data_IF_969572975464
#
_entry.id   IF_969572975464
#
_cell.length_a   1.000
_cell.length_b   1.000
_cell.length_c   1.000
_cell.angle_alpha   90.00
_cell.angle_beta   90.00
_cell.angle_gamma   90.00
#
_symmetry.space_group_name_H-M   'P 1'
#
loop_
_entity.id
_entity.type
_entity.pdbx_description
1 polymer ?
#
# COMPACT_ATOMS: atom_id res chain seq x y z
N UNK A 1 60.12 13.37 -50.66
CA UNK A 1 59.85 11.95 -50.20
C UNK A 1 59.06 12.40 -48.92
N UNK A 2 58.45 11.46 -48.05
CA UNK A 2 58.32 11.67 -46.73
C UNK A 2 58.89 12.72 -45.70
N UNK A 3 58.49 13.40 -44.74
CA UNK A 3 56.72 13.07 -44.65
C UNK A 3 55.83 13.74 -42.78
N UNK A 4 54.96 13.54 -43.01
CA UNK A 4 53.87 13.66 -41.56
C UNK A 4 53.97 14.85 -40.68
N UNK A 5 53.08 15.42 -41.09
CA UNK A 5 52.71 16.35 -39.64
C UNK A 5 51.34 15.78 -38.92
N UNK A 6 51.57 15.52 -37.86
CA UNK A 6 50.85 14.45 -36.74
C UNK A 6 49.47 15.82 -36.29
N UNK A 7 48.52 15.96 -37.60
CA UNK A 7 47.17 16.68 -36.27
C UNK A 7 46.59 15.81 -36.01
N UNK A 8 46.46 15.56 -34.40
CA UNK A 8 45.56 14.83 -33.87
C UNK A 8 44.67 15.38 -33.80
N UNK A 9 43.20 14.04 -34.26
CA UNK A 9 42.00 14.44 -34.40
C UNK A 9 41.59 14.17 -32.79
N UNK A 10 42.00 14.66 -31.77
CA UNK A 10 40.88 14.63 -30.65
C UNK A 10 39.23 14.94 -30.40
N UNK A 11 38.45 14.10 -31.07
CA UNK A 11 37.32 13.67 -31.04
C UNK A 11 36.50 13.24 -29.43
N UNK A 12 36.21 14.08 -28.85
CA UNK A 12 35.59 14.56 -27.66
C UNK A 12 34.29 14.17 -28.35
N UNK A 13 33.62 12.70 -28.54
CA UNK A 13 32.42 12.33 -28.18
C UNK A 13 31.70 12.74 -27.07
N UNK A 14 31.14 13.98 -27.07
CA UNK A 14 30.33 14.31 -25.89
C UNK A 14 28.98 13.51 -25.90
N UNK A 15 28.92 12.49 -25.87
CA UNK A 15 27.16 11.66 -24.95
C UNK A 15 27.13 12.59 -24.40
N UNK A 16 26.41 13.64 -24.41
CA UNK A 16 25.52 14.71 -23.51
C UNK A 16 23.64 13.94 -23.56
N UNK A 17 23.71 12.73 -23.33
CA UNK A 17 22.73 12.28 -22.79
C UNK A 17 22.00 13.11 -21.93
N UNK A 18 20.98 14.08 -22.72
CA UNK A 18 20.33 14.80 -21.67
C UNK A 18 19.12 14.31 -21.27
N UNK A 19 19.47 14.14 -19.39
CA UNK A 19 18.34 13.36 -18.51
C UNK A 19 17.37 14.61 -19.15
N UNK A 20 15.81 13.64 -19.68
CA UNK A 20 14.67 14.67 -19.28
C UNK A 20 13.91 14.37 -18.34
N UNK A 21 14.33 14.53 -16.71
CA UNK A 21 13.67 14.66 -15.98
C UNK A 21 12.88 15.63 -15.97
N UNK A 22 11.72 15.53 -15.58
CA UNK A 22 10.69 16.78 -15.49
C UNK A 22 10.07 16.91 -13.82
N UNK A 23 10.43 18.28 -13.87
CA UNK A 23 10.55 19.12 -12.36
C UNK A 23 9.34 19.88 -12.80
N UNK A 24 8.28 19.20 -11.91
CA UNK A 24 7.20 20.41 -11.75
C UNK A 24 7.17 20.92 -10.36
N UNK A 25 6.89 22.22 -10.91
CA UNK A 25 7.46 23.54 -9.66
C UNK A 25 6.62 24.97 -9.51
N UNK A 26 5.76 24.70 -10.08
CA UNK A 26 5.02 24.89 -10.44
C UNK A 26 3.13 24.19 -11.09
N UNK A 27 2.15 25.45 -10.47
CA UNK A 27 0.86 24.20 -11.41
C UNK A 27 1.00 24.06 -12.84
N UNK A 28 0.45 22.79 -13.38
CA UNK A 28 0.95 21.89 -14.70
C UNK A 28 -0.41 21.54 -14.80
N UNK A 29 -1.53 21.56 -16.09
CA UNK A 29 -2.39 20.88 -16.78
C UNK A 29 -2.05 20.72 -18.19
N UNK A 30 -1.71 19.28 -18.62
CA UNK A 30 -1.86 18.87 -19.89
C UNK A 30 -3.38 18.37 -20.62
N UNK A 31 -3.72 18.59 -21.30
CA UNK A 31 -4.87 18.46 -22.06
C UNK A 31 -4.39 17.81 -23.43
N UNK A 32 -5.65 16.30 -23.29
CA UNK A 32 -5.23 15.48 -24.30
C UNK A 32 -3.52 15.32 -24.93
N UNK A 33 -2.33 15.27 -24.50
CA UNK A 33 -1.35 14.76 -24.95
C UNK A 33 -1.12 13.67 -25.61
N UNK A 34 -0.31 13.70 -26.40
CA UNK A 34 0.32 12.39 -26.93
C UNK A 34 1.08 11.50 -25.98
N UNK A 35 1.26 10.00 -26.27
CA UNK A 35 1.75 9.39 -25.61
C UNK A 35 2.85 9.73 -24.30
N UNK A 36 2.87 10.21 -23.29
CA UNK A 36 4.05 10.86 -22.70
C UNK A 36 4.88 9.77 -22.29
N UNK A 37 6.18 10.10 -22.49
CA UNK A 37 7.50 9.18 -22.18
C UNK A 37 7.70 10.12 -21.28
N UNK A 38 8.60 10.18 -20.09
CA UNK A 38 9.26 10.85 -18.66
C UNK A 38 10.37 10.06 -18.25
N UNK A 39 11.51 10.44 -18.23
CA UNK A 39 12.73 10.00 -17.58
C UNK A 39 11.94 9.67 -15.95
N UNK A 40 12.97 10.87 -14.91
CA UNK A 40 12.59 10.93 -13.91
C UNK A 40 11.64 11.86 -13.48
N UNK A 41 10.19 11.85 -12.87
CA UNK A 41 9.58 12.49 -12.25
C UNK A 41 9.50 13.34 -11.02
N UNK A 42 10.20 14.38 -11.09
CA UNK A 42 9.56 15.32 -9.53
C UNK A 42 8.76 16.76 -9.63
N UNK A 43 7.65 16.26 -8.70
CA UNK A 43 6.82 17.16 -8.29
C UNK A 43 6.86 18.17 -6.66
N UNK A 44 6.97 19.38 -7.25
CA UNK A 44 7.32 19.96 -5.54
C UNK A 44 6.25 19.82 -4.86
N UNK A 45 6.51 20.23 -3.53
CA UNK A 45 5.80 20.87 -2.42
C UNK A 45 4.50 21.60 -2.92
N UNK A 46 3.28 21.63 -2.38
CA UNK A 46 2.45 22.90 -2.49
C UNK A 46 1.70 23.31 -4.19
N UNK A 47 2.60 22.26 -4.94
CA UNK A 47 2.21 22.40 -6.97
C UNK A 47 1.11 20.73 -6.85
N UNK A 48 0.68 21.03 -8.34
CA UNK A 48 0.49 20.06 -8.92
C UNK A 48 0.67 19.91 -10.37
N UNK A 49 0.80 18.15 -10.43
CA UNK A 49 1.04 18.11 -11.92
C UNK A 49 -0.34 17.28 -12.68
N UNK A 50 -1.02 17.52 -13.51
CA UNK A 50 -2.59 16.80 -13.88
C UNK A 50 -2.52 16.56 -15.37
N UNK A 51 -2.45 15.77 -16.03
CA UNK A 51 -3.01 14.91 -16.92
C UNK A 51 -4.06 14.52 -17.12
N UNK A 52 -4.89 15.13 -18.40
CA UNK A 52 -6.30 14.75 -19.17
C UNK A 52 -6.34 13.98 -20.60
N UNK A 53 -7.03 12.62 -20.23
CA UNK A 53 -6.97 12.54 -21.55
C UNK A 53 -5.97 11.69 -21.88
N UNK A 54 -4.90 11.39 -21.78
CA UNK A 54 -4.02 10.79 -21.91
C UNK A 54 -3.63 9.03 -22.29
N UNK A 55 -3.95 8.53 -23.30
CA UNK A 55 -4.07 6.97 -23.14
C UNK A 55 -2.98 6.10 -22.19
N UNK A 56 -1.49 6.63 -22.55
CA UNK A 56 -0.61 6.22 -21.60
C UNK A 56 0.66 7.27 -21.27
N UNK A 57 0.82 7.25 -20.13
CA UNK A 57 1.78 8.09 -19.29
C UNK A 57 2.51 7.01 -19.00
N UNK A 58 4.13 7.41 -19.39
CA UNK A 58 5.53 6.33 -18.92
C UNK A 58 6.06 7.04 -18.12
N UNK A 59 6.74 6.35 -17.24
CA UNK A 59 7.78 7.44 -16.36
C UNK A 59 9.17 5.86 -16.27
N UNK A 60 10.22 6.43 -17.23
CA UNK A 60 10.73 5.68 -17.16
C UNK A 60 12.18 5.59 -16.20
N UNK A 61 12.28 6.41 -15.10
CA UNK A 61 12.78 6.67 -14.22
C UNK A 61 12.51 6.69 -12.80
N UNK A 62 12.32 7.31 -12.36
CA UNK A 62 12.01 7.42 -10.50
C UNK A 62 10.81 9.11 -10.64
N UNK A 63 10.01 8.23 -9.74
CA UNK A 63 8.63 9.10 -9.33
C UNK A 63 9.02 9.57 -7.79
N UNK A 64 9.18 11.05 -7.50
CA UNK A 64 9.39 12.00 -6.42
C UNK A 64 8.23 13.01 -6.43
N UNK A 65 7.01 12.06 -5.91
CA UNK A 65 5.72 13.27 -5.61
C UNK A 65 5.79 13.41 -4.47
N UNK A 66 6.15 15.39 -3.94
CA UNK A 66 6.08 15.62 -2.72
C UNK A 66 4.57 16.44 -2.78
N UNK A 67 3.83 16.77 -3.95
CA UNK A 67 3.02 17.68 -4.25
C UNK A 67 1.55 16.88 -4.63
N UNK A 68 0.90 17.06 -5.87
CA UNK A 68 -0.15 16.44 -6.05
C UNK A 68 0.22 16.08 -7.01
N UNK A 69 -0.26 14.65 -7.92
CA UNK A 69 -0.03 14.00 -9.73
C UNK A 69 -1.35 13.43 -9.53
N UNK A 70 -2.08 13.99 -10.66
CA UNK A 70 -3.60 13.42 -11.41
C UNK A 70 -3.14 13.04 -13.00
N UNK A 71 -4.05 11.71 -12.91
CA UNK A 71 -4.06 11.24 -14.06
C UNK A 71 -5.39 10.94 -14.75
N UNK A 72 -6.39 11.36 -15.68
CA UNK A 72 -7.73 11.82 -15.23
C UNK A 72 -8.52 11.27 -16.42
N UNK A 73 -9.16 10.39 -17.06
CA UNK A 73 -9.88 10.19 -17.94
C UNK A 73 -11.28 11.18 -17.65
N UNK A 74 -11.69 11.86 -18.89
CA UNK A 74 -12.95 12.70 -19.06
C UNK A 74 -13.51 12.10 -20.18
N UNK A 75 -14.98 12.22 -20.42
CA UNK A 75 -16.00 12.35 -21.67
C UNK A 75 -15.68 10.51 -22.13
N UNK A 76 -15.57 9.71 -21.49
CA UNK A 76 -14.84 8.30 -22.20
C UNK A 76 -13.87 8.04 -22.48
N UNK A 77 -12.47 8.84 -22.39
CA UNK A 77 -11.97 8.51 -23.01
C UNK A 77 -10.56 7.86 -22.23
N UNK A 78 -9.57 6.62 -22.26
CA UNK A 78 -8.63 6.28 -21.67
C UNK A 78 -7.77 7.17 -20.93
N UNK A 79 -7.16 6.52 -20.09
CA UNK A 79 -6.22 7.99 -19.20
C UNK A 79 -5.35 6.63 -18.21
N UNK A 80 -4.39 5.90 -18.38
CA UNK A 80 -3.49 4.80 -18.26
C UNK A 80 -2.21 5.42 -17.66
N UNK A 81 -1.14 4.95 -16.91
CA UNK A 81 0.26 5.10 -16.20
C UNK A 81 0.81 3.53 -15.99
N UNK A 82 2.15 4.27 -16.70
CA UNK A 82 3.40 2.70 -16.40
C UNK A 82 4.44 3.26 -15.65
N UNK A 83 4.59 2.96 -14.87
CA UNK A 83 6.15 3.10 -14.48
C UNK A 83 6.90 1.25 -14.09
N UNK A 84 7.79 0.87 -14.50
CA UNK A 84 8.38 -0.32 -14.83
C UNK A 84 10.20 -0.41 -14.70
N UNK A 85 10.61 1.01 -13.84
CA UNK A 85 11.93 1.25 -13.58
C UNK A 85 11.89 2.14 -12.42
N UNK A 86 12.64 2.71 -12.24
CA UNK A 86 13.21 3.18 -11.00
C UNK A 86 13.10 2.81 -9.83
N UNK A 87 12.52 4.07 -9.05
CA UNK A 87 11.83 3.79 -7.62
C UNK A 87 10.53 4.75 -7.47
N UNK A 88 9.69 4.45 -6.54
CA UNK A 88 8.70 5.23 -6.16
C UNK A 88 8.79 5.83 -4.65
N UNK A 89 8.76 7.40 -4.65
CA UNK A 89 8.59 7.79 -3.29
C UNK A 89 7.08 8.68 -3.42
N UNK A 90 6.27 8.36 -2.85
CA UNK A 90 5.26 9.48 -2.23
C UNK A 90 4.61 9.95 -1.05
N UNK A 91 5.21 11.47 -0.84
CA UNK A 91 4.66 11.88 0.62
C UNK A 91 3.78 13.31 -0.05
N UNK A 92 2.81 12.52 -0.95
CA UNK A 92 1.71 13.86 -1.53
C UNK A 92 0.61 13.29 -1.56
N UNK A 93 0.06 13.68 -2.81
CA UNK A 93 -1.13 12.84 -3.11
C UNK A 93 -1.00 12.68 -4.95
N UNK A 94 -0.87 11.05 -4.92
CA UNK A 94 -1.64 10.86 -6.38
C UNK A 94 -2.60 10.07 -6.68
N UNK A 95 -3.51 10.49 -7.76
CA UNK A 95 -4.69 10.05 -7.98
C UNK A 95 -4.91 10.00 -9.85
N UNK A 96 -5.30 8.91 -9.78
CA UNK A 96 -5.66 8.07 -11.05
C UNK A 96 -6.73 7.67 -11.62
N UNK A 97 -7.64 8.37 -12.28
CA UNK A 97 -8.85 8.20 -12.26
C UNK A 97 -9.59 8.05 -13.72
N UNK A 98 -10.06 6.67 -14.12
CA UNK A 98 -10.65 6.29 -15.56
C UNK A 98 -11.65 5.83 -15.08
N UNK A 99 -12.82 5.68 -13.51
CA UNK A 99 -14.10 5.67 -13.59
C UNK A 99 -15.02 5.70 -14.77
N UNK A 100 -14.64 6.98 -15.38
CA UNK A 100 -15.67 7.30 -16.41
C UNK A 100 -15.26 6.80 -17.97
N UNK A 101 -13.97 5.98 -18.18
CA UNK A 101 -13.66 6.11 -19.63
C UNK A 101 -14.57 4.51 -20.21
N UNK A 102 -14.43 4.68 -21.04
CA UNK A 102 -15.49 3.85 -21.90
C UNK A 102 -14.76 2.37 -21.95
N UNK A 103 -13.57 2.58 -21.75
CA UNK A 103 -12.36 0.89 -21.76
C UNK A 103 -11.60 1.32 -20.75
N UNK A 104 -11.30 -0.20 -20.35
CA UNK A 104 -10.62 -0.04 -18.87
C UNK A 104 -8.89 0.39 -18.91
N UNK A 105 -8.21 1.23 -18.47
CA UNK A 105 -7.58 1.85 -18.24
C UNK A 105 -6.24 1.65 -17.37
N UNK A 106 -5.32 1.13 -17.24
CA UNK A 106 -4.38 0.41 -16.57
C UNK A 106 -3.49 1.35 -15.79
N UNK A 107 -2.89 1.14 -14.06
CA UNK A 107 -2.04 1.94 -13.71
C UNK A 107 -0.64 0.97 -13.19
N UNK A 108 -0.11 0.62 -13.75
CA UNK A 108 1.05 -0.49 -13.80
C UNK A 108 2.03 0.49 -12.90
N UNK A 109 2.22 0.34 -11.57
CA UNK A 109 3.56 0.61 -10.87
C UNK A 109 4.25 0.03 -10.25
N UNK A 110 5.75 -0.76 -11.24
CA UNK A 110 6.43 -2.00 -10.95
C UNK A 110 7.69 -0.85 -10.72
N UNK A 111 7.91 -0.76 -9.10
CA UNK A 111 9.13 0.23 -8.80
C UNK A 111 10.46 -1.16 -9.05
N UNK A 112 11.53 -0.78 -9.86
CA UNK A 112 12.57 -1.79 -9.69
C UNK A 112 13.78 -1.59 -8.32
N UNK A 113 13.62 -0.70 -7.79
CA UNK A 113 13.41 -0.38 -6.03
C UNK A 113 12.95 -0.40 -5.31
N UNK A 114 12.15 0.52 -4.33
CA UNK A 114 11.49 0.71 -3.34
C UNK A 114 10.20 1.00 -4.47
N UNK A 115 9.36 0.86 -3.46
CA UNK A 115 8.01 1.76 -3.14
C UNK A 115 7.29 2.48 -1.83
N UNK A 116 7.75 3.78 -1.88
CA UNK A 116 7.58 4.27 -0.33
C UNK A 116 6.39 4.93 -0.45
N UNK A 117 5.15 4.88 0.54
CA UNK A 117 3.97 5.84 0.61
C UNK A 117 3.58 6.50 2.07
N UNK A 118 3.56 7.97 2.14
CA UNK A 118 3.84 8.45 3.16
C UNK A 118 2.60 9.49 2.80
N UNK A 119 2.15 9.24 1.67
CA UNK A 119 0.63 10.16 1.47
C UNK A 119 -0.46 9.35 1.08
N UNK A 120 -1.16 9.99 -0.15
CA UNK A 120 -2.33 9.49 -0.67
C UNK A 120 -2.28 8.78 -2.14
N UNK A 121 -2.47 7.28 -2.57
CA UNK A 121 -2.88 7.02 -3.47
C UNK A 121 -4.22 6.58 -4.20
N UNK A 122 -4.82 6.85 -4.30
CA UNK A 122 -5.91 6.66 -5.14
C UNK A 122 -5.95 5.88 -6.43
N UNK A 123 -6.83 5.32 -6.76
CA UNK A 123 -6.69 4.46 -8.16
C UNK A 123 -8.33 4.34 -8.44
N UNK A 124 -8.84 4.66 -9.29
CA UNK A 124 -10.18 4.22 -10.37
C UNK A 124 -10.30 4.13 -11.75
N UNK A 125 -10.96 2.69 -11.43
CA UNK A 125 -11.53 2.14 -13.21
C UNK A 125 -12.28 2.01 -13.73
N UNK A 126 -12.69 1.67 -14.38
CA UNK A 126 -14.33 2.06 -15.41
C UNK A 126 -15.25 0.65 -15.15
N UNK A 127 -14.65 -0.60 -15.76
CA UNK A 127 -15.11 -1.92 -15.72
C UNK A 127 -13.93 -2.74 -15.52
N UNK A 128 -14.50 -4.20 -15.48
CA UNK A 128 -14.41 -5.35 -15.60
C UNK A 128 -12.76 -5.67 -16.57
N UNK A 129 -11.43 -5.80 -15.88
CA UNK A 129 -10.50 -6.39 -16.57
C UNK A 129 -10.11 -7.99 -16.47
N UNK A 130 -9.40 -8.47 -17.60
CA UNK A 130 -9.16 -10.07 -17.32
C UNK A 130 -7.58 -10.24 -16.96
N UNK A 131 -7.52 -9.17 -17.13
CA UNK A 131 -5.52 -9.05 -16.87
C UNK A 131 -5.85 -7.80 -15.42
N UNK A 132 -4.74 -8.12 -14.73
CA UNK A 132 -4.37 -6.84 -13.45
C UNK A 132 -3.96 -5.74 -13.93
N UNK A 133 -5.61 -4.99 -13.82
CA UNK A 133 -5.35 -3.51 -14.09
C UNK A 133 -4.96 -2.53 -13.25
N UNK A 134 -4.48 -3.21 -11.79
CA UNK A 134 -3.69 -2.31 -11.06
C UNK A 134 -2.88 -3.02 -10.28
N UNK A 135 -1.33 -2.67 -10.92
CA UNK A 135 -0.39 -3.15 -10.47
C UNK A 135 0.08 -2.78 -9.68
N UNK A 136 0.65 -3.03 -8.24
CA UNK A 136 1.64 -1.94 -7.74
C UNK A 136 2.71 -2.98 -6.40
N UNK A 137 3.98 -3.01 -7.28
CA UNK A 137 5.13 -3.90 -7.11
C UNK A 137 6.46 -2.90 -6.67
N UNK A 138 7.32 -3.72 -6.41
CA UNK A 138 8.52 -3.20 -5.51
C UNK A 138 9.56 -4.32 -5.46
N UNK A 139 10.65 -4.67 -6.25
CA UNK A 139 11.35 -5.14 -6.23
C UNK A 139 12.61 -5.37 -4.61
N UNK A 140 13.05 -4.18 -4.46
CA UNK A 140 13.65 -4.48 -3.07
C UNK A 140 12.59 -4.04 -1.95
N UNK A 141 12.01 -3.21 -1.83
CA UNK A 141 11.33 -2.75 -0.51
C UNK A 141 9.48 -2.07 -0.96
N UNK A 142 8.96 -2.31 -0.21
CA UNK A 142 7.08 -1.80 -0.15
C UNK A 142 6.71 -1.52 1.53
N UNK A 143 6.93 -0.16 1.43
CA UNK A 143 6.27 0.35 2.36
C UNK A 143 4.83 1.46 2.39
N UNK A 144 3.89 1.34 3.36
CA UNK A 144 3.38 1.84 2.67
C UNK A 144 2.81 2.12 4.32
N UNK A 145 2.46 4.05 4.72
CA UNK A 145 2.51 4.77 5.84
C UNK A 145 2.01 5.90 5.78
N UNK A 146 0.66 6.11 4.56
CA UNK A 146 -0.17 6.58 4.27
C UNK A 146 -1.46 5.97 3.57
N UNK A 147 -2.71 6.16 3.08
CA UNK A 147 -3.81 5.78 2.29
C UNK A 147 -3.44 5.32 0.54
N UNK A 148 -3.74 3.99 0.57
CA UNK A 148 -4.08 3.48 -0.79
C UNK A 148 -5.31 3.17 -0.48
N UNK A 149 -6.39 4.05 -1.97
CA UNK A 149 -7.78 3.48 -1.89
C UNK A 149 -7.77 3.49 -3.81
N UNK A 150 -7.75 2.03 -3.59
CA UNK A 150 -8.36 1.29 -5.32
C UNK A 150 -9.79 0.80 -5.54
N UNK A 151 -10.46 1.44 -6.61
CA UNK A 151 -11.42 0.51 -6.60
C UNK A 151 -11.90 0.52 -8.45
N UNK A 152 -13.21 0.12 -8.39
CA UNK A 152 -13.91 -0.16 -9.47
C UNK A 152 -14.96 0.43 -9.76
N UNK A 153 -15.65 1.28 -11.08
CA UNK A 153 -16.53 1.73 -10.82
C UNK A 153 -18.15 0.25 -11.00
N UNK A 154 -17.76 -0.71 -12.18
CA UNK A 154 -18.67 -1.41 -12.15
C UNK A 154 -17.86 -2.86 -13.27
N UNK A 155 -19.48 -3.42 -13.15
CA UNK A 155 -19.20 -5.41 -13.66
C UNK A 155 -18.60 -5.86 -12.75
N UNK A 156 -17.97 -6.92 -12.70
CA UNK A 156 -17.26 -8.25 -12.29
C UNK A 156 -15.54 -7.50 -11.08
N UNK A 157 -15.82 -7.60 -9.93
CA UNK A 157 -14.81 -7.40 -9.71
C UNK A 157 -13.32 -7.67 -10.70
N UNK A 158 -12.39 -6.81 -10.70
CA UNK A 158 -11.14 -7.10 -11.74
C UNK A 158 -9.67 -7.47 -10.51
N UNK A 159 -9.26 -9.01 -10.37
CA UNK A 159 -8.12 -9.28 -9.67
C UNK A 159 -7.38 -8.09 -10.22
N UNK A 160 -6.51 -7.56 -8.40
CA UNK A 160 -4.96 -6.60 -8.65
C UNK A 160 -4.10 -6.58 -8.15
N UNK A 161 -2.96 -6.16 -8.32
CA UNK A 161 -1.72 -6.92 -7.52
C UNK A 161 -1.09 -6.03 -6.54
N UNK A 162 -0.94 -6.56 -5.69
CA UNK A 162 0.38 -5.60 -4.70
C UNK A 162 1.02 -6.65 -3.91
N UNK A 163 2.72 -6.20 -4.27
CA UNK A 163 3.61 -7.17 -3.78
C UNK A 163 4.85 -7.03 -3.60
N UNK A 164 5.60 -7.29 -3.06
CA UNK A 164 7.33 -7.15 -3.21
C UNK A 164 8.14 -7.89 -3.20
N UNK A 165 8.98 -8.12 -4.00
CA UNK A 165 9.94 -9.20 -4.53
C UNK A 165 10.29 -10.01 -3.29
N UNK A 166 11.02 -8.27 -2.37
CA UNK A 166 11.87 -8.84 -0.89
C UNK A 166 10.59 -9.50 -0.01
N UNK A 167 9.53 -10.21 -0.28
CA UNK A 167 8.56 -11.63 0.15
C UNK A 167 7.45 -10.81 1.39
N UNK A 168 8.11 -9.71 1.63
CA UNK A 168 7.30 -8.74 2.63
C UNK A 168 6.55 -6.92 2.29
N UNK A 169 5.50 -7.01 2.59
CA UNK A 169 4.67 -5.52 2.33
C UNK A 169 4.82 -4.58 4.29
N UNK A 170 5.28 -3.52 4.66
CA UNK A 170 5.18 -3.29 6.04
C UNK A 170 3.97 -2.10 5.17
N UNK A 171 2.94 -2.04 6.10
CA UNK A 171 1.43 -1.33 6.30
C UNK A 171 1.51 -0.91 7.28
N UNK A 172 1.18 0.20 7.60
CA UNK A 172 0.54 1.00 8.73
C UNK A 172 -0.70 2.05 8.40
N UNK A 173 -1.21 2.10 7.70
CA UNK A 173 -2.38 2.84 7.57
C UNK A 173 -3.34 1.74 6.66
N UNK A 174 -4.61 2.46 6.03
CA UNK A 174 -5.09 2.07 5.34
C UNK A 174 -4.64 1.94 3.86
N UNK A 175 -5.76 0.52 3.17
CA UNK A 175 -5.41 -0.05 2.33
C UNK A 175 -6.77 -0.14 1.67
N UNK A 176 -7.37 0.19 0.83
CA UNK A 176 -9.09 0.43 0.56
C UNK A 176 -8.98 -0.57 -0.76
N UNK A 177 -10.08 -1.22 -0.85
CA UNK A 177 -10.62 -1.84 -1.87
C UNK A 177 -12.10 -2.04 -2.53
N UNK A 178 -12.63 -0.88 -3.04
CA UNK A 178 -13.98 -1.25 -3.78
C UNK A 178 -13.78 -1.77 -4.80
N UNK A 179 -15.27 -2.77 -5.05
CA UNK A 179 -15.48 -3.77 -6.43
C UNK A 179 -14.10 -4.44 -7.14
N UNK A 180 -13.22 -4.63 -6.95
CA UNK A 180 -11.81 -5.26 -6.94
C UNK A 180 -11.50 -6.54 -5.61
N UNK A 181 -11.42 -7.72 -6.57
CA UNK A 181 -10.31 -8.79 -5.87
C UNK A 181 -8.78 -8.73 -5.34
N UNK A 182 -8.84 -8.73 -4.46
CA UNK A 182 -6.89 -8.52 -3.81
C UNK A 182 -6.69 -10.16 -3.61
N UNK A 183 -5.95 -11.24 -4.59
CA UNK A 183 -5.33 -12.25 -3.56
C UNK A 183 -3.78 -11.73 -2.79
N UNK A 184 -3.64 -12.20 -1.63
CA UNK A 184 -2.19 -12.18 -0.76
C UNK A 184 -1.04 -12.70 -1.55
N UNK A 185 0.22 -12.36 -2.26
CA UNK A 185 0.94 -12.52 -2.78
C UNK A 185 2.39 -12.35 -1.78
N UNK A 186 2.51 -11.34 -0.74
CA UNK A 186 3.76 -10.82 0.20
C UNK A 186 3.07 -11.54 1.45
N UNK A 187 4.31 -11.50 2.43
CA UNK A 187 3.24 -11.32 3.92
C UNK A 187 3.38 -10.03 4.22
N UNK A 188 2.41 -9.36 5.03
CA UNK A 188 2.17 -8.03 5.37
C UNK A 188 2.12 -7.83 6.65
N UNK A 189 2.75 -7.00 6.65
CA UNK A 189 3.76 -6.28 8.38
C UNK A 189 3.03 -4.97 8.88
N UNK A 190 3.50 -4.67 9.89
CA UNK A 190 3.06 -3.80 11.10
C UNK A 190 1.36 -3.53 11.22
N UNK A 191 1.04 -2.49 12.16
CA UNK A 191 -0.34 -2.12 12.32
C UNK A 191 -1.65 -1.79 11.63
N UNK A 192 -1.10 -1.25 10.42
CA UNK A 192 -2.02 -0.65 9.23
C UNK A 192 -3.73 -1.91 9.40
N UNK A 193 -4.58 -1.42 8.35
CA UNK A 193 -5.69 -2.04 8.19
C UNK A 193 -5.92 -2.49 6.56
N UNK A 194 -6.72 -3.26 6.53
CA UNK A 194 -7.13 -3.66 5.02
C UNK A 194 -8.64 -3.65 4.62
N UNK A 195 -9.43 -2.26 4.36
CA UNK A 195 -11.14 -2.17 4.09
C UNK A 195 -11.19 -3.24 2.44
N UNK A 196 -11.95 -4.03 2.81
CA UNK A 196 -13.02 -4.86 2.12
C UNK A 196 -13.86 -4.12 2.15
N UNK A 197 -14.80 -3.28 0.65
CA UNK A 197 -15.49 -2.30 0.57
C UNK A 197 -16.62 -2.96 -0.06
N UNK A 198 -17.51 -2.34 -1.19
CA UNK A 198 -18.60 -2.83 -1.64
C UNK A 198 -18.10 -4.03 -2.91
N UNK A 199 -18.95 -5.46 -2.67
CA UNK A 199 -17.86 -5.70 -4.20
C UNK A 199 -16.93 -6.25 -3.96
N UNK A 200 -16.22 -6.03 -2.85
CA UNK A 200 -14.35 -6.42 -3.02
C UNK A 200 -14.25 -7.74 -2.32
N UNK A 201 -12.95 -8.59 -2.91
CA UNK A 201 -12.95 -9.65 -2.31
C UNK A 201 -11.68 -9.76 -1.77
N UNK A 202 -10.73 -10.00 -0.50
CA UNK A 202 -9.66 -10.08 -0.47
C UNK A 202 -9.33 -12.14 -0.18
N UNK A 203 -8.24 -12.44 -0.88
CA UNK A 203 -8.32 -13.77 -0.17
C UNK A 203 -6.87 -14.03 0.48
N UNK A 204 -6.77 -14.28 1.58
CA UNK A 204 -5.51 -14.65 2.60
C UNK A 204 -4.72 -15.64 2.25
N UNK A 205 -3.64 -15.81 2.10
CA UNK A 205 -3.03 -17.12 2.16
C UNK A 205 -2.43 -17.72 3.29
N UNK A 206 -2.42 -18.73 3.89
CA UNK A 206 -2.27 -19.01 5.67
C UNK A 206 -1.06 -19.96 5.74
N UNK A 207 -0.67 -20.51 4.44
CA UNK A 207 0.40 -21.44 4.19
C UNK A 207 1.55 -21.15 4.16
N UNK A 208 1.84 -20.19 3.43
CA UNK A 208 3.16 -19.81 3.24
C UNK A 208 3.53 -18.17 3.12
N UNK A 209 1.68 -17.57 3.50
CA UNK A 209 2.60 -15.96 3.68
C UNK A 209 2.06 -15.25 5.38
N UNK A 210 2.41 -14.47 6.07
CA UNK A 210 1.89 -14.10 7.09
C UNK A 210 1.27 -12.55 7.06
N UNK A 211 0.43 -12.21 8.07
CA UNK A 211 -0.20 -11.22 8.64
C UNK A 211 0.44 -11.04 10.33
N UNK A 212 0.30 -9.49 10.33
CA UNK A 212 1.23 -9.23 11.69
C UNK A 212 -0.08 -9.13 12.94
N UNK A 213 0.41 -9.63 13.57
CA UNK A 213 -0.77 -10.07 14.90
C UNK A 213 -1.46 -8.41 15.46
N UNK A 214 -0.97 -7.42 14.75
CA UNK A 214 -1.93 -6.13 15.18
C UNK A 214 -2.12 -5.62 13.62
N UNK A 215 -2.16 -5.73 12.41
CA UNK A 215 -3.24 -5.96 11.48
C UNK A 215 -4.05 -6.33 11.30
N UNK A 216 -5.31 -5.61 10.87
CA UNK A 216 -6.84 -5.75 10.90
C UNK A 216 -7.56 -5.81 9.59
N UNK A 217 -8.46 -6.59 9.51
CA UNK A 217 -9.15 -6.56 8.45
C UNK A 217 -10.71 -5.98 8.79
N UNK A 218 -10.75 -4.81 7.54
CA UNK A 218 -12.23 -4.39 7.92
C UNK A 218 -13.43 -4.51 6.58
N UNK A 219 -14.24 -5.18 7.21
CA UNK A 219 -15.69 -5.71 6.20
C UNK A 219 -16.32 -4.55 6.31
N UNK A 220 -16.35 -3.32 5.11
CA UNK A 220 -17.31 -2.02 5.74
C UNK A 220 -18.34 -2.28 4.88
N UNK A 221 -18.97 -3.05 3.93
CA UNK A 221 -20.28 -3.21 3.42
C UNK A 221 -20.84 -5.28 3.65
N UNK A 222 -22.28 -4.61 3.34
CA UNK A 222 -23.06 -6.40 3.14
C UNK A 222 -22.25 -7.07 1.88
N UNK A 223 -21.65 -6.19 1.39
CA UNK A 223 -21.04 -7.36 0.17
C UNK A 223 -19.72 -7.19 -0.09
N UNK A 224 -19.09 -7.17 1.04
CA UNK A 224 -17.59 -7.40 1.54
C UNK A 224 -17.33 -8.88 1.95
N UNK A 225 -16.39 -9.52 0.94
CA UNK A 225 -15.51 -10.65 1.28
C UNK A 225 -14.54 -11.09 1.83
N UNK A 226 -14.08 -11.08 2.64
CA UNK A 226 -12.58 -11.95 3.47
C UNK A 226 -12.65 -13.84 2.79
N UNK A 227 -11.91 -13.90 2.25
CA UNK A 227 -11.43 -15.23 1.97
C UNK A 227 -10.46 -15.59 1.94
N UNK A 228 -10.39 -16.51 3.54
CA UNK A 228 -8.87 -17.44 3.42
C UNK A 228 -8.26 -18.63 2.83
N UNK A 229 -7.54 -18.89 2.25
CA UNK A 229 -6.71 -19.73 1.31
C UNK A 229 -5.53 -20.77 1.86
N UNK A 230 -5.59 -21.46 1.79
CA UNK A 230 -4.66 -22.62 2.51
C UNK A 230 -5.31 -23.30 3.70
N UNK A 231 -6.56 -23.38 3.96
CA UNK A 231 -6.45 -24.60 4.76
C UNK A 231 -6.39 -25.89 4.45
N UNK A 232 -5.83 -26.67 5.01
CA UNK A 232 -5.11 -28.18 5.27
C UNK A 232 -4.64 -28.47 6.43
N UNK A 233 -5.13 -29.83 6.94
CA UNK A 233 -4.36 -30.66 7.27
C UNK A 233 -2.98 -30.68 7.96
N UNK A 234 -1.97 -29.74 7.53
CA UNK A 234 -0.87 -29.68 7.76
C UNK A 234 -0.44 -28.51 8.26
N UNK A 235 -1.66 -27.56 8.96
CA UNK A 235 -1.12 -26.71 9.45
C UNK A 235 -1.51 -26.70 11.05
N UNK A 236 -0.86 -26.57 12.02
CA UNK A 236 -0.46 -27.45 13.34
C UNK A 236 -0.64 -26.04 14.61
N UNK A 237 -1.13 -25.02 13.99
CA UNK A 237 -0.58 -23.62 14.63
C UNK A 237 -2.13 -23.13 14.39
N UNK A 238 -3.20 -22.77 15.29
CA UNK A 238 -4.26 -22.31 15.39
C UNK A 238 -3.93 -20.52 14.69
N UNK A 239 -4.64 -19.81 14.01
CA UNK A 239 -4.41 -18.72 13.71
C UNK A 239 -5.77 -17.92 14.14
N UNK A 240 -4.94 -16.36 14.63
CA UNK A 240 -5.55 -15.21 14.99
C UNK A 240 -5.73 -13.88 14.62
N UNK A 241 -6.89 -13.63 13.83
CA UNK A 241 -6.84 -12.45 13.31
C UNK A 241 -7.82 -11.51 13.52
N UNK A 242 -7.24 -9.78 13.57
CA UNK A 242 -8.51 -9.03 13.71
C UNK A 242 -9.53 -8.11 12.65
N UNK A 243 -10.54 -9.03 13.09
CA UNK A 243 -11.34 -8.68 11.89
C UNK A 243 -12.70 -7.99 11.85
N UNK A 244 -13.05 -6.11 11.91
CA UNK A 244 -13.73 -5.51 12.53
C UNK A 244 -14.68 -5.62 11.44
N UNK A 245 -16.10 -4.98 11.86
CA UNK A 245 -17.10 -4.79 10.82
C UNK A 245 -17.82 -6.23 10.04
N UNK A 246 -17.43 -7.10 11.04
CA UNK A 246 -18.03 -8.63 10.51
C UNK A 246 -20.10 -8.58 11.04
N UNK A 247 -20.87 -8.54 10.02
CA UNK A 247 -21.92 -7.81 10.05
C UNK A 247 -23.06 -7.91 8.99
N UNK A 248 -23.89 -7.38 9.23
CA UNK A 248 -24.94 -7.20 7.85
C UNK A 248 -25.51 -7.92 6.57
N UNK A 249 -24.49 -9.79 6.78
CA UNK A 249 -24.71 -10.11 5.96
C UNK A 249 -23.12 -10.38 5.18
N UNK A 250 -22.64 -9.53 6.02
CA UNK A 250 -20.87 -10.06 4.63
C UNK A 250 -20.47 -11.23 5.43
N UNK A 251 -19.02 -11.38 4.97
CA UNK A 251 -18.92 -12.72 4.84
C UNK A 251 -17.17 -12.69 5.12
N UNK A 252 -17.06 -13.94 5.95
CA UNK A 252 -15.66 -14.59 6.21
C UNK A 252 -16.11 -16.06 4.86
N UNK A 253 -15.31 -16.68 4.14
CA UNK A 253 -15.30 -17.62 3.07
C UNK A 253 -13.89 -18.17 3.77
N UNK A 254 -14.05 -19.64 3.22
CA UNK A 254 -12.74 -20.77 3.48
C UNK A 254 -12.92 -21.55 1.65
N UNK A 255 -11.56 -21.94 1.49
CA UNK A 255 -11.42 -22.84 0.61
C UNK A 255 -11.88 -24.30 1.23
N UNK A 256 -11.78 -24.61 2.70
CA UNK A 256 -12.12 -26.21 2.97
C UNK A 256 -13.30 -25.84 4.06
N UNK A 257 -14.04 -26.73 4.01
CA UNK A 257 -14.96 -26.65 4.94
C UNK A 257 -14.73 -26.97 6.69
N UNK A 258 -14.79 -25.82 7.48
CA UNK A 258 -15.17 -26.34 8.87
C UNK A 258 -15.80 -27.04 9.25
N UNK A 259 -16.04 -27.69 10.24
CA UNK A 259 -17.07 -29.11 11.31
C UNK A 259 -17.93 -27.91 12.58
N UNK A 260 -17.33 -26.96 12.96
CA UNK A 260 -18.35 -26.11 14.04
C UNK A 260 -18.02 -24.50 14.09
N UNK A 261 -18.51 -23.78 14.62
CA UNK A 261 -17.57 -22.54 14.86
C UNK A 261 -18.25 -22.38 16.86
N UNK A 262 -17.35 -21.55 17.66
CA UNK A 262 -17.96 -21.10 18.50
C UNK A 262 -17.46 -19.41 18.98
N UNK A 263 -18.20 -18.48 19.56
CA UNK A 263 -18.18 -17.35 19.91
C UNK A 263 -17.86 -17.42 21.53
N UNK A 264 -17.00 -16.38 21.73
CA UNK A 264 -16.55 -16.03 23.60
C UNK A 264 -15.24 -14.93 23.68
N UNK A 265 -15.59 -14.39 24.63
CA UNK A 265 -14.76 -13.09 24.80
C UNK A 265 -14.00 -12.41 23.82
N UNK A 266 -15.23 -11.96 22.97
CA UNK A 266 -14.45 -11.48 21.54
C UNK A 266 -14.21 -12.19 20.40
N UNK A 267 -13.95 -13.63 20.68
CA UNK A 267 -13.39 -14.18 19.37
C UNK A 267 -14.17 -15.01 19.06
N UNK A 268 -14.34 -15.01 17.51
CA UNK A 268 -15.25 -16.06 16.77
C UNK A 268 -13.84 -17.26 16.65
N UNK A 269 -14.06 -18.41 16.51
CA UNK A 269 -13.15 -19.88 16.40
C UNK A 269 -13.94 -20.60 15.69
N UNK A 270 -13.11 -21.23 14.92
CA UNK A 270 -14.09 -22.02 13.34
C UNK A 270 -12.89 -23.58 13.78
N UNK A 271 -13.20 -24.07 13.43
CA UNK A 271 -12.90 -25.30 13.89
C UNK A 271 -12.26 -26.60 12.56
N UNK A 272 -11.67 -26.74 12.43
CA UNK A 272 -11.22 -27.49 10.91
C UNK A 272 -10.83 -28.98 11.50
N UNK A 273 -11.03 -30.14 10.53
CA UNK A 273 -10.59 -31.48 10.47
C UNK A 273 -9.05 -31.51 10.29
N UNK A 274 -8.79 -32.15 11.46
CA UNK A 274 -7.39 -32.53 11.70
C UNK A 274 -6.98 -31.36 13.26
N UNK A 275 -8.03 -30.87 13.76
CA UNK A 275 -7.99 -30.29 15.32
C UNK A 275 -7.00 -28.81 14.81
N UNK A 276 -7.13 -28.15 13.71
CA UNK A 276 -6.80 -26.58 13.22
C UNK A 276 -7.47 -25.67 13.65
N UNK A 277 -7.58 -24.85 13.78
CA UNK A 277 -8.52 -23.73 14.66
C UNK A 277 -8.22 -22.53 13.50
N UNK A 278 -9.37 -21.63 13.17
CA UNK A 278 -9.01 -20.15 12.61
C UNK A 278 -9.70 -19.35 13.61
N UNK A 279 -9.17 -18.55 14.09
CA UNK A 279 -9.80 -17.57 15.19
C UNK A 279 -9.92 -16.08 14.83
N UNK A 280 -10.85 -15.09 15.14
CA UNK A 280 -11.19 -14.52 14.59
C UNK A 280 -11.41 -13.38 15.86
N UNK A 281 -10.60 -12.37 16.11
CA UNK A 281 -11.00 -11.34 17.05
C UNK A 281 -12.04 -10.54 16.41
N UNK A 282 -13.24 -10.52 16.58
CA UNK A 282 -14.81 -9.64 16.36
C UNK A 282 -14.92 -8.35 17.04
N UNK A 283 -14.41 -8.71 18.56
CA UNK A 283 -15.63 -7.98 19.32
C UNK A 283 -16.33 -8.05 20.44
N UNK A 284 -16.39 -7.52 21.20
CA UNK A 284 -17.53 -8.21 22.41
C UNK A 284 -19.09 -8.29 22.34
N UNK A 285 -19.34 -7.68 20.93
CA UNK A 285 -20.95 -7.01 20.66
C UNK A 285 -21.60 -8.24 19.79
N UNK A 286 -21.56 -9.17 20.31
CA UNK A 286 -22.00 -10.56 18.68
C UNK A 286 -22.95 -11.49 19.80
N UNK A 287 -23.75 -12.48 19.72
CA UNK A 287 -24.50 -13.08 20.11
C UNK A 287 -24.54 -14.59 19.05
N UNK A 288 -24.08 -15.35 19.41
CA UNK A 288 -24.06 -17.04 18.95
C UNK A 288 -25.13 -17.50 17.95
N UNK A 289 -26.15 -16.89 18.74
CA UNK A 289 -27.60 -17.65 17.24
C UNK A 289 -27.44 -16.45 16.43
N UNK A 290 -26.49 -15.51 16.23
CA UNK A 290 -26.97 -14.58 14.76
C UNK A 290 -25.66 -14.39 14.14
N UNK A 291 -24.69 -15.73 14.20
CA UNK A 291 -24.26 -16.31 13.20
C UNK A 291 -24.81 -17.29 12.25
N UNK A 292 -24.88 -16.76 11.30
CA UNK A 292 -25.55 -18.04 9.70
C UNK A 292 -23.97 -18.61 8.97
N UNK A 293 -24.09 -19.64 8.95
CA UNK A 293 -23.35 -20.99 7.99
C UNK A 293 -23.89 -20.95 6.97
N UNK A 294 -23.20 -21.84 5.61
CA UNK A 294 -24.07 -22.49 4.75
C UNK A 294 -24.13 -24.03 4.44
N UNK A 295 -23.83 -24.67 5.53
CA UNK A 295 -23.77 -25.42 6.35
C UNK A 295 -24.75 -26.38 6.90
N UNK A 296 -25.07 -27.87 7.35
CA UNK A 296 -26.12 -28.13 8.71
C UNK A 296 -25.41 -28.18 10.19
N UNK A 297 -25.89 -28.36 11.29
CA UNK A 297 -25.12 -28.47 12.54
C UNK A 297 -24.32 -27.70 12.19
N UNK A 298 -23.67 -26.20 12.30
CA UNK A 298 -23.06 -24.91 12.37
C UNK A 298 -21.91 -25.26 11.31
N UNK A 299 -21.57 -26.04 10.61
CA UNK A 299 -21.04 -26.63 9.75
C UNK A 299 -20.59 -25.42 8.40
N UNK A 300 -19.60 -25.25 7.22
CA UNK A 300 -19.87 -25.34 6.29
C UNK A 300 -18.51 -24.68 5.40
N UNK A 301 -18.37 -23.71 4.45
CA UNK A 301 -17.82 -23.05 3.89
C UNK A 301 -17.78 -21.37 4.04
N UNK A 302 -18.65 -21.22 4.71
CA UNK A 302 -18.62 -19.64 4.79
C UNK A 302 -19.19 -19.51 6.16
N UNK A 303 -19.20 -18.39 6.81
CA UNK A 303 -19.62 -17.58 8.21
C UNK A 303 -19.91 -16.56 7.61
N UNK A 304 -21.58 -16.03 8.19
CA UNK A 304 -22.30 -14.60 8.18
C UNK A 304 -22.65 -14.00 9.65
N UNK A 305 -23.01 -12.47 10.17
CA UNK A 305 -23.39 -12.03 10.71
C UNK A 305 -24.74 -11.57 10.24
N UNK A 306 -25.68 -11.57 11.11
CA UNK A 306 -27.24 -11.12 10.33
C UNK A 306 -27.36 -9.92 10.91
N UNK A 307 -26.84 -9.56 12.32
CA UNK A 307 -27.36 -8.34 12.64
C UNK A 307 -25.78 -6.97 12.81
N UNK A 308 -26.39 -5.45 12.42
CA UNK A 308 -25.23 -4.82 11.84
C UNK A 308 -24.00 -4.99 13.14
N UNK A 309 -23.26 -4.66 12.75
CA UNK A 309 -21.66 -3.96 13.23
C UNK A 309 -22.19 -2.94 13.72
N UNK A 310 -21.71 -2.25 15.49
CA UNK A 310 -22.07 -1.94 16.70
C UNK A 310 -20.92 -1.10 16.89
N UNK A 311 -19.65 -1.33 17.15
CA UNK A 311 -18.71 -0.96 17.52
C UNK A 311 -17.93 0.00 17.06
N UNK A 312 -16.53 0.68 17.12
CA UNK A 312 -16.35 2.06 16.77
C UNK A 312 -15.40 1.74 16.05
N UNK A 313 -15.63 2.31 14.67
CA UNK A 313 -14.10 1.96 13.38
C UNK A 313 -12.59 2.55 13.63
N UNK A 314 -11.68 1.91 13.94
CA UNK A 314 -10.73 2.51 14.03
C UNK A 314 -9.86 3.31 12.71
N UNK A 315 -9.84 4.79 12.69
CA UNK A 315 -9.53 5.29 12.01
C UNK A 315 -8.62 4.94 11.03
N UNK A 316 -7.38 4.13 11.00
CA UNK A 316 -6.18 3.41 9.98
C UNK A 316 -7.29 2.59 9.00
N UNK A 317 -8.48 2.55 9.14
CA UNK A 317 -9.63 1.57 8.49
C UNK A 317 -10.50 2.33 7.78
N UNK A 318 -10.49 3.78 7.70
CA UNK A 318 -11.75 4.57 6.99
C UNK A 318 -10.61 4.76 5.85
N UNK A 319 -11.44 4.98 4.42
CA UNK A 319 -11.03 5.19 3.25
C UNK A 319 -11.06 6.94 3.04
N UNK A 320 -10.64 7.76 2.94
CA UNK A 320 -10.31 8.45 2.43
C UNK A 320 -11.37 9.26 0.88
N UNK A 321 -12.08 9.98 0.82
CA UNK A 321 -12.68 10.56 -0.33
C UNK A 321 -11.73 10.45 -1.33
N UNK A 322 -12.22 10.31 -2.84
CA UNK A 322 -11.57 9.97 -3.78
C UNK A 322 -11.31 11.33 -4.27
N UNK A 323 -9.72 11.55 -4.49
CA UNK A 323 -8.89 13.11 -4.81
C UNK A 323 -9.61 13.41 -5.94
N UNK A 324 -10.51 14.74 -6.16
CA UNK A 324 -10.50 15.72 -7.13
C UNK A 324 -9.69 16.10 -8.22
N UNK A 325 -9.28 16.00 -9.26
CA UNK A 325 -8.19 16.75 -10.73
C UNK A 325 -8.48 17.93 -10.60
N UNK A 326 -7.72 18.66 -10.58
CA UNK A 326 -7.89 20.29 -11.64
C UNK A 326 -8.10 19.86 -13.22
N UNK A 327 -9.24 20.00 -13.90
CA UNK A 327 -8.81 19.56 -14.90
C UNK A 327 -9.42 20.80 -15.96
N UNK A 328 -9.37 21.78 -15.69
CA UNK A 328 -9.31 22.94 -16.56
C UNK A 328 -7.91 23.39 -17.19
N UNK A 329 -7.02 23.90 -17.75
CA UNK A 329 -6.15 24.47 -18.11
C UNK A 329 -5.89 25.71 -17.62
N UNK A 330 -4.82 26.24 -16.84
CA UNK A 330 -4.55 27.48 -15.71
C UNK A 330 -4.59 28.77 -17.21
N UNK A 331 -5.34 29.51 -16.19
CA UNK A 331 -5.56 30.92 -16.75
C UNK A 331 -4.11 31.29 -17.40
N UNK A 332 -4.05 31.23 -18.90
CA UNK A 332 -2.10 31.37 -19.24
C UNK A 332 -2.09 32.77 -18.16
N UNK A 333 -1.35 32.87 -17.94
CA UNK A 333 -0.82 34.60 -17.11
C UNK A 333 -0.35 35.62 -17.88
N UNK A 334 -1.44 36.14 -17.99
CA UNK A 334 -1.07 37.12 -19.27
C UNK A 334 0.24 38.05 -19.04
N UNK A 335 1.36 37.74 -18.74
CA UNK A 335 2.45 38.24 -19.05
C UNK A 335 2.50 39.63 -19.99
N UNK A 336 2.50 40.86 -19.37
CA UNK A 336 2.20 41.89 -20.21
C UNK A 336 3.94 42.15 -20.97
N UNK A 337 4.11 41.77 -21.90
CA UNK A 337 5.40 42.08 -22.26
C UNK A 337 5.67 43.78 -21.93
N UNK A 338 6.76 44.63 -21.64
CA UNK A 338 7.07 45.62 -21.67
C UNK A 338 7.20 46.39 -22.86
N UNK A 339 6.35 46.85 -23.62
CA UNK A 339 5.99 47.60 -24.53
C UNK A 339 7.24 48.12 -25.02
N UNK A 340 8.36 48.04 -26.08
CA UNK A 340 8.72 48.56 -26.52
C UNK A 340 8.76 50.05 -26.35
N UNK A 341 9.53 50.87 -25.91
CA UNK A 341 9.32 52.65 -25.55
C UNK A 341 10.68 52.44 -26.48
N UNK A 342 11.10 53.57 -27.41
CA UNK A 342 12.21 53.77 -27.83
C UNK A 342 13.19 54.54 -26.92
N UNK A 343 14.67 54.85 -27.61
CA UNK A 343 15.31 55.70 -27.15
C UNK A 343 15.00 56.96 -27.18
N UNK A 344 15.07 57.65 -25.65
CA UNK A 344 15.34 58.98 -25.81
C UNK A 344 16.63 59.64 -25.17
N UNK A 345 17.22 60.32 -25.25
CA UNK A 345 18.69 61.01 -25.70
C UNK A 345 19.08 61.49 -24.20
N UNK A 346 19.85 61.25 -23.98
CA UNK A 346 20.85 61.65 -22.42
C UNK A 346 21.95 62.98 -23.19
N UNK A 347 21.26 63.77 -23.03
CA UNK A 347 22.23 65.10 -22.78
C UNK A 347 23.39 65.49 -21.59
N UNK A 348 24.55 65.41 -21.56
CA UNK A 348 24.91 65.61 -19.80
C UNK A 348 24.50 67.58 -19.80
N UNK A 349 24.47 67.82 -18.43
CA UNK A 349 24.56 69.54 -17.64
C UNK A 349 25.59 69.20 -16.57
N UNK A 350 26.25 70.15 -16.39
CA UNK A 350 27.34 69.95 -15.43
C UNK A 350 26.50 71.31 -14.68
N UNK A 351 26.67 71.18 -12.86
CA UNK A 351 27.85 72.04 -12.27
C UNK A 351 27.21 72.06 -10.94
N UNK A 352 27.94 71.42 -9.43
CA UNK A 352 28.61 71.94 -8.57
C UNK A 352 28.08 72.80 -7.20
N UNK A 353 28.41 72.84 -6.38
CA UNK A 353 27.80 72.73 -5.32
C UNK A 353 27.34 73.72 -4.25
N UNK A 354 27.35 73.34 -3.28
CA UNK A 354 27.29 74.02 -1.84
C UNK A 354 26.61 73.35 -0.79
N UNK A 355 27.77 73.58 0.51
CA UNK A 355 27.62 73.15 1.89
C UNK A 355 27.37 73.79 3.12
N UNK A 356 26.30 73.34 4.00
CA UNK A 356 27.15 73.16 5.64
C UNK A 356 25.51 72.32 6.34
N UNK A 357 25.66 72.31 7.43
CA UNK A 357 26.42 71.73 8.53
C UNK A 357 25.84 71.73 9.85
N UNK A 358 26.00 70.35 10.36
CA UNK A 358 26.00 70.02 11.72
C UNK A 358 24.43 70.82 12.76
N UNK A 359 23.73 70.07 13.35
CA UNK A 359 23.66 69.48 14.71
C UNK A 359 22.55 69.11 15.25
N UNK A 360 22.15 67.65 16.20
CA UNK A 360 23.23 67.30 17.35
C UNK A 360 22.23 67.17 18.96
N UNK A 361 20.90 66.37 18.93
CA UNK A 361 20.86 66.00 20.07
C UNK A 361 21.03 64.40 19.58
N UNK A 362 21.03 63.16 20.58
CA UNK A 362 22.23 63.25 21.73
C UNK A 362 21.55 62.20 23.26
N UNK A 363 21.79 61.15 23.43
CA UNK A 363 21.37 60.71 25.26
C UNK A 363 19.90 60.35 25.11
N UNK A 364 19.85 58.60 26.03
CA UNK A 364 21.10 57.88 26.63
C UNK A 364 20.15 56.45 27.28
N UNK A 365 21.04 55.62 27.10
CA UNK A 365 21.67 54.47 27.89
C UNK A 365 19.89 53.50 28.59
N UNK A 366 19.66 52.48 29.11
CA UNK A 366 21.05 51.51 29.44
C UNK A 366 21.19 50.15 29.04
N UNK A 367 22.47 49.47 29.17
CA UNK A 367 22.87 48.22 29.35
C UNK A 367 22.53 47.40 30.13
N UNK A 368 22.56 45.78 30.12
CA UNK A 368 23.38 44.51 31.16
C UNK A 368 22.66 43.48 30.52
N UNK A 369 23.44 42.05 31.17
CA UNK A 369 25.10 42.15 30.79
C UNK A 369 25.02 40.36 30.45
N UNK A 370 26.32 39.61 29.83
CA UNK A 370 26.68 38.60 30.01
C UNK A 370 27.29 37.59 31.48
N UNK A 371 27.14 36.87 31.63
CA UNK A 371 28.65 36.12 31.47
C UNK A 371 28.87 34.54 31.12
N UNK A 372 29.73 34.04 31.32
CA UNK A 372 30.66 32.93 30.23
C UNK A 372 31.21 31.66 31.46
N UNK A 373 30.62 30.80 30.43
CA UNK A 373 31.48 29.61 31.01
C UNK A 373 31.15 29.05 32.85
N UNK A 374 31.80 27.72 32.42
CA UNK A 374 33.34 26.93 32.37
C UNK A 374 32.98 25.12 32.37
N UNK A 375 33.96 24.52 32.13
CA UNK A 375 34.25 23.42 31.75
C UNK A 375 34.29 22.62 33.13
N UNK A 376 34.30 20.67 33.19
CA UNK A 376 34.53 19.75 32.57
C UNK A 376 34.23 18.32 33.65
N UNK A 377 34.70 17.67 32.56
CA UNK A 377 34.68 15.92 32.78
C UNK A 377 34.64 15.21 33.86
N UNK A 378 34.29 13.85 33.06
CA UNK A 378 34.46 12.48 34.02
C UNK A 378 35.28 12.20 35.22
N UNK A 379 35.05 11.54 36.37
CA UNK A 379 34.88 10.11 36.05
C UNK A 379 34.62 8.82 36.82
N UNK A 380 35.08 7.45 36.77
CA UNK A 380 34.53 6.17 37.61
C UNK A 380 35.05 6.51 39.51
N UNK A 381 34.75 6.10 40.31
CA UNK A 381 34.64 4.04 40.30
C UNK A 381 34.55 3.62 41.72
N UNK A 382 33.84 2.38 41.47
CA UNK A 382 34.01 1.43 42.06
C UNK A 382 33.43 1.62 43.76
N UNK A 383 32.31 0.09 44.00
CA UNK A 383 32.30 -0.82 45.56
C UNK A 383 31.98 -0.33 46.74
N UNK A 384 31.03 -1.17 47.27
CA UNK A 384 31.99 -2.65 48.05
C UNK A 384 30.50 -3.07 48.57
N UNK A 385 30.61 -4.72 48.95
CA UNK A 385 29.32 -5.92 49.36
C UNK A 385 28.82 -5.50 50.86
N UNK A 386 27.70 -6.23 50.50
CA UNK A 386 27.47 -7.67 51.76
C UNK A 386 25.72 -7.75 51.87
N UNK A 387 25.76 -9.11 51.21
CA UNK A 387 26.05 -10.49 51.39
C UNK A 387 25.27 -11.25 52.67
N UNK A 388 24.40 -11.86 52.69
CA UNK A 388 23.79 -13.05 53.88
C UNK A 388 22.14 -13.45 53.52
N UNK A 389 22.14 -14.74 53.38
CA UNK A 389 22.32 -16.01 53.17
C UNK A 389 21.19 -16.89 53.72
N UNK A 390 21.32 -18.25 52.80
CA UNK A 390 20.67 -19.32 53.43
C UNK A 390 19.06 -19.43 53.20
N UNK A 391 18.22 -20.49 53.17
CA UNK A 391 18.57 -22.02 52.66
C UNK A 391 17.16 -22.85 52.93
N UNK A 392 17.16 -23.93 52.31
CA UNK A 392 15.64 -24.77 52.63
C UNK A 392 14.57 -24.98 51.63
N UNK A 393 14.25 -26.40 51.39
CA UNK A 393 14.48 -27.06 51.18
C UNK A 393 13.58 -27.99 49.89
N UNK A 394 14.49 -29.57 50.01
CA UNK A 394 13.82 -30.45 48.80
C UNK A 394 12.84 -31.36 49.43
N UNK A 395 11.58 -32.52 48.94
CA UNK A 395 11.77 -33.32 49.14
C UNK A 395 10.82 -34.19 48.00
N UNK A 396 11.31 -35.23 48.15
CA UNK A 396 10.30 -36.16 46.79
C UNK A 396 9.59 -37.14 47.53
N UNK A 397 8.63 -38.71 46.92
CA UNK A 397 8.58 -38.79 45.29
C UNK A 397 7.54 -39.06 45.08
N UNK A 398 6.87 -40.10 44.28
CA UNK A 398 6.98 -41.04 44.16
C UNK A 398 6.68 -42.05 42.36
N UNK A 399 7.44 -43.08 41.97
CA UNK A 399 6.70 -43.62 41.01
C UNK A 399 5.52 -44.56 40.80
N UNK A 400 5.08 -44.76 39.41
CA UNK A 400 4.37 -45.80 39.35
C UNK A 400 4.53 -46.65 37.81
N UNK A 401 4.90 -47.52 37.35
CA UNK A 401 4.87 -48.27 36.02
C UNK A 401 4.04 -48.89 35.68
N UNK A 402 3.69 -49.27 34.10
CA UNK A 402 2.36 -50.04 33.45
C UNK A 402 3.53 -50.44 32.01
N UNK A 403 3.82 -51.69 32.20
CA UNK A 403 4.33 -52.28 30.99
C UNK A 403 3.24 -52.06 29.20
N UNK A 404 4.19 -51.80 28.47
CA UNK A 404 3.76 -52.44 27.08
C UNK A 404 4.42 -53.85 27.01
N UNK A 405 3.42 -54.80 26.10
CA UNK A 405 3.77 -56.34 25.92
C UNK A 405 3.47 -56.06 24.29
N UNK A 406 4.15 -57.39 23.34
CA UNK A 406 4.49 -57.52 22.26
C UNK A 406 3.39 -58.02 21.17
N UNK A 407 3.27 -57.70 19.85
CA UNK A 407 3.67 -57.92 18.67
C UNK A 407 2.36 -59.00 18.06
N UNK A 408 1.87 -58.83 16.98
CA UNK A 408 1.54 -60.31 16.30
C UNK A 408 0.44 -60.43 15.75
N UNK A 409 -0.18 -60.48 14.18
CA UNK A 409 -1.59 -60.91 14.05
C UNK A 409 -2.23 -59.65 13.42
N UNK A 410 -3.27 -59.87 12.35
CA UNK A 410 -3.34 -60.39 11.17
C UNK A 410 -3.57 -59.57 9.66
N UNK A 411 -3.35 -60.62 8.71
CA UNK A 411 -3.61 -59.66 7.72
C UNK A 411 -4.52 -60.56 7.16
N UNK A 412 -5.46 -59.38 5.76
CA UNK A 412 -7.04 -59.73 5.55
C UNK A 412 -6.40 -59.16 3.52
N UNK A 413 -7.02 -60.39 2.86
CA UNK A 413 -6.03 -60.03 1.87
C UNK A 413 -8.07 -59.84 0.79
N UNK A 414 -7.40 -59.42 -0.57
CA UNK A 414 -8.57 -59.42 -1.94
C UNK A 414 -9.42 -59.46 -1.85
N UNK A 415 -9.94 -58.73 -2.64
CA UNK A 415 -10.47 -58.82 -4.11
C UNK A 415 -10.44 -57.57 -4.92
N UNK A 416 -10.00 -58.28 -6.50
CA UNK A 416 -10.11 -57.18 -7.30
C UNK A 416 -11.36 -57.32 -8.17
N UNK A 417 -12.05 -56.52 -8.71
CA UNK A 417 -13.28 -55.92 -8.99
C UNK A 417 -12.95 -55.49 -10.63
N UNK A 418 -12.64 -56.06 -11.62
CA UNK A 418 -12.35 -55.27 -12.76
C UNK A 418 -13.51 -55.42 -13.90
N UNK A 419 -13.77 -54.42 -14.53
CA UNK A 419 -15.02 -54.76 -15.85
C UNK A 419 -14.70 -52.69 -16.75
N UNK A 420 -14.00 -53.04 -17.62
CA UNK A 420 -14.04 -52.34 -18.97
C UNK A 420 -15.28 -51.75 -19.13
N UNK A 421 -14.87 -50.51 -19.18
CA UNK A 421 -15.27 -49.94 -20.62
C UNK A 421 -16.62 -50.09 -21.79
N UNK A 422 -17.51 -49.48 -21.50
CA UNK A 422 -18.08 -49.54 -23.23
C UNK A 422 -18.16 -48.21 -23.67
N UNK A 423 -18.41 -47.55 -24.87
CA UNK A 423 -17.44 -46.48 -25.82
C UNK A 423 -18.57 -46.18 -26.93
N UNK A 424 -19.44 -45.03 -26.55
CA UNK A 424 -20.08 -44.54 -27.65
C UNK A 424 -21.31 -43.28 -27.37
N UNK A 425 -21.44 -42.30 -28.36
CA UNK A 425 -21.18 -41.55 -29.28
C UNK A 425 -21.99 -40.55 -29.44
N UNK A 426 -21.75 -39.44 -29.78
CA UNK A 426 -22.44 -38.42 -30.37
C UNK A 426 -23.23 -38.31 -31.31
N UNK A 427 -24.60 -37.75 -30.84
CA UNK A 427 -25.35 -36.29 -31.90
C UNK A 427 -26.28 -35.50 -31.27
N UNK A 428 -26.00 -34.39 -31.46
CA UNK A 428 -27.11 -33.36 -32.01
C UNK A 428 -28.21 -33.21 -32.51
N UNK A 429 -29.39 -32.98 -33.09
CA UNK A 429 -29.71 -31.63 -32.70
C UNK A 429 -29.71 -30.68 -31.20
#
# INVERSE_FOLDING_TARGET
MKGLSFFKWLIVATCLSFARSLIITENTVEISPPNLVIEDLEIYPKVYFSIVNNLLTTIEGNLSNKGKFYVTSLNGLDSSVSLTSGTIFNSGTIAFNSTNANTVSSYILKSIGSFENHGFFWMGISSYSSESPIVLTSETQFVNSGDIYLRQNSGKASSITISSHSGSISNKEGICIERLKWKQTSSIEGYGCINIMDGALFELQIQSLSIAEEHSFYLSSPSSILKIEGVSSGLTSSKLYNLIGLGSGNKIQFDTDFTDFSYKDGILTLEFPSSFNISFNIGNNYQASHFVTDGEDNSGSTISYIDPFKDEIPAKCLCPDFSEPPTKPLPSSTSKQPESSLTETWQPSSIRPESSTASTVTQTHSSVEEPIESKSSSSENESTRNTSDLDSSTVDTTTVETSTTEMTSDAWTSSMGQSTTIHSSQTSP
#
